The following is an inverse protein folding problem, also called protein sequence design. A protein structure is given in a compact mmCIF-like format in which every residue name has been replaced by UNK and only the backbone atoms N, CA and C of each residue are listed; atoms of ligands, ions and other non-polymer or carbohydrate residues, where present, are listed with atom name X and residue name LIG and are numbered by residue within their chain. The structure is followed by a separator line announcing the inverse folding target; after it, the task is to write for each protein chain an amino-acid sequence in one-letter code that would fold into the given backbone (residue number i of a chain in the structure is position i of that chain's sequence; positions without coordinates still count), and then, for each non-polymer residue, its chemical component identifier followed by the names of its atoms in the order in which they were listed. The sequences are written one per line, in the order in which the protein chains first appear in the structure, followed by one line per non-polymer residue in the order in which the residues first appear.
data_IF_657121562406
#
_entry.id   IF_657121562406
#
_cell.length_a   1.000
_cell.length_b   1.000
_cell.length_c   1.000
_cell.angle_alpha   90.00
_cell.angle_beta   90.00
_cell.angle_gamma   90.00
#
_symmetry.space_group_name_H-M   'P 1'
#
loop_
_entity.id
_entity.type
_entity.pdbx_description
1 polymer ?
#
# COMPACT_ATOMS: atom_id res chain seq x y z
N UNK A 1 2.15 -17.59 17.31
CA UNK A 1 1.00 -16.80 17.83
C UNK A 1 1.14 -15.18 17.82
N UNK A 2 1.13 -14.33 16.29
CA UNK A 2 1.25 -13.33 15.99
C UNK A 2 -0.57 -12.51 17.09
N UNK A 3 -1.50 -12.81 17.31
CA UNK A 3 -2.17 -12.44 17.90
C UNK A 3 -2.01 -12.08 19.68
N UNK A 4 -1.18 -12.46 20.21
CA UNK A 4 -0.76 -12.37 21.40
C UNK A 4 0.51 -11.36 21.40
N UNK A 5 0.81 -10.60 20.23
CA UNK A 5 1.71 -9.35 20.26
C UNK A 5 0.72 -8.57 19.59
N UNK A 6 -0.83 -8.64 19.70
CA UNK A 6 -1.31 -7.23 19.09
C UNK A 6 -1.73 -7.49 17.58
N UNK A 7 -1.49 -8.25 16.58
CA UNK A 7 -1.86 -8.27 15.28
C UNK A 7 -2.85 -9.03 14.93
N UNK A 8 -4.02 -8.01 14.36
CA UNK A 8 -5.37 -8.61 13.45
C UNK A 8 -4.66 -8.94 11.94
N UNK A 9 -5.53 -9.74 11.62
CA UNK A 9 -5.49 -10.51 10.23
C UNK A 9 -6.18 -9.12 9.41
N UNK A 10 -5.09 -9.00 8.17
CA UNK A 10 -5.44 -8.07 7.53
C UNK A 10 -6.52 -8.77 6.45
N UNK A 11 -6.61 -8.21 5.49
CA UNK A 11 -7.85 -8.65 4.17
C UNK A 11 -7.27 -8.16 2.85
N UNK A 12 -7.15 -8.93 2.03
CA UNK A 12 -6.33 -8.61 0.79
C UNK A 12 -7.13 -7.70 -0.04
N UNK A 13 -7.08 -6.26 -0.26
CA UNK A 13 -8.11 -5.48 -1.57
C UNK A 13 -8.71 -6.24 -2.36
N UNK A 14 -8.19 -7.50 -3.02
CA UNK A 14 -9.01 -8.18 -4.07
C UNK A 14 -9.61 -8.86 -4.24
N UNK A 15 -9.90 -9.05 -2.58
CA UNK A 15 -11.30 -9.85 -2.22
C UNK A 15 -11.96 -9.43 -1.48
N UNK A 16 -12.24 -7.24 -1.79
CA UNK A 16 -13.30 -7.11 -1.46
C UNK A 16 -13.79 -6.36 -2.27
N UNK A 17 -14.81 -5.87 -1.81
CA UNK A 17 -15.92 -5.37 -3.22
C UNK A 17 -15.36 -4.04 -3.87
N UNK A 18 -16.05 -3.83 -4.87
CA UNK A 18 -15.52 -2.02 -5.83
C UNK A 18 -15.66 -1.03 -4.89
N UNK A 19 -16.54 -1.18 -3.31
CA UNK A 19 -16.56 -0.21 -2.90
C UNK A 19 -15.74 0.20 -1.64
N UNK A 20 -15.48 -1.23 -1.27
CA UNK A 20 -13.87 -0.76 -0.17
C UNK A 20 -13.12 -1.38 -0.66
N UNK A 21 -12.04 -1.58 -2.20
CA UNK A 21 -11.36 -1.33 -2.89
C UNK A 21 -10.81 -0.92 -3.67
N UNK A 22 -10.19 -0.72 -4.16
CA UNK A 22 -9.76 -0.71 -5.69
C UNK A 22 -9.40 -1.27 -7.03
N UNK A 23 -9.54 -2.76 -5.80
CA UNK A 23 -9.21 -4.10 -6.16
C UNK A 23 -10.45 -4.47 -6.14
N UNK A 24 -10.93 -4.26 -5.93
CA UNK A 24 -12.19 -5.11 -5.29
C UNK A 24 -13.50 -5.64 -6.88
N UNK A 25 -13.80 -6.69 -6.35
CA UNK A 25 -14.68 -7.07 -7.35
C UNK A 25 -14.40 -7.89 -8.40
N UNK A 26 -14.96 -8.29 -9.17
CA UNK A 26 -14.87 -9.02 -10.79
C UNK A 26 -15.31 -10.41 -10.60
N UNK A 27 -15.72 -11.15 -11.65
CA UNK A 27 -16.22 -12.07 -11.62
C UNK A 27 -15.09 -13.21 -10.80
N UNK A 28 -15.59 -14.30 -10.32
CA UNK A 28 -14.82 -15.20 -9.57
C UNK A 28 -13.47 -14.59 -8.78
N UNK A 29 -11.96 -15.13 -9.08
CA UNK A 29 -10.94 -14.79 -9.28
C UNK A 29 -10.42 -13.89 -10.06
N UNK A 30 -10.31 -12.53 -9.64
CA UNK A 30 -9.53 -11.41 -10.32
C UNK A 30 -8.38 -11.18 -10.36
N UNK A 31 -7.56 -10.68 -11.22
CA UNK A 31 -6.62 -9.69 -10.77
C UNK A 31 -6.75 -8.44 -10.59
N UNK A 32 -6.06 -7.57 -10.01
CA UNK A 32 -6.44 -5.94 -9.74
C UNK A 32 -6.76 -5.13 -11.07
N UNK A 33 -6.73 -5.82 -12.34
CA UNK A 33 -7.11 -4.93 -13.63
C UNK A 33 -6.27 -3.59 -13.23
N UNK A 34 -5.55 -3.18 -12.91
CA UNK A 34 -5.38 -1.64 -12.62
C UNK A 34 -3.74 -2.06 -12.02
N UNK A 35 -2.86 -0.93 -11.64
CA UNK A 35 -1.32 -0.33 -11.38
C UNK A 35 -2.20 -0.91 -9.49
N UNK A 36 -1.03 -1.59 -8.96
CA UNK A 36 -1.46 -1.91 -7.28
C UNK A 36 -1.06 -0.72 -6.33
N UNK A 37 -2.14 -0.15 -6.07
CA UNK A 37 -3.03 1.09 -5.48
C UNK A 37 -3.11 0.57 -3.66
N UNK A 38 -3.36 1.54 -3.06
CA UNK A 38 -3.40 1.43 -1.56
C UNK A 38 -5.12 1.46 -1.92
N UNK A 39 -6.06 1.20 -0.58
CA UNK A 39 -7.67 1.54 -0.35
C UNK A 39 -8.21 2.81 -0.78
N UNK A 40 -6.86 3.82 -0.83
CA UNK A 40 -6.75 4.95 -0.90
C UNK A 40 -6.95 5.41 -2.18
N UNK A 41 -6.57 4.62 -3.44
CA UNK A 41 -6.20 4.58 -4.58
C UNK A 41 -4.96 5.26 -5.25
N UNK A 42 -3.63 5.62 -3.86
CA UNK A 42 -2.53 6.08 -4.65
C UNK A 42 -1.82 4.69 -4.61
N UNK A 43 -0.54 4.91 -5.11
CA UNK A 43 0.01 3.94 -5.77
C UNK A 43 1.04 3.46 -4.67
N UNK A 44 0.98 1.82 -4.73
CA UNK A 44 1.96 1.26 -3.38
C UNK A 44 3.24 0.75 -4.05
N UNK A 45 3.82 1.00 -5.64
CA UNK A 45 5.01 0.50 -6.05
C UNK A 45 5.35 1.84 -6.23
N UNK A 46 7.11 1.60 -6.31
CA UNK A 46 7.74 2.83 -6.72
C UNK A 46 6.82 4.74 -6.24
N UNK A 47 6.41 4.41 -5.46
CA UNK A 47 6.06 5.80 -5.15
C UNK A 47 6.46 6.30 -4.38
N UNK A 48 7.32 7.83 -4.59
CA UNK A 48 8.36 8.00 -3.30
C UNK A 48 6.77 8.99 -2.45
N UNK A 49 7.02 8.47 -0.87
CA UNK A 49 5.91 9.09 0.34
C UNK A 49 6.65 10.23 0.53
N UNK A 50 8.19 10.33 0.68
CA UNK A 50 8.73 11.62 1.50
C UNK A 50 8.16 12.93 0.94
N UNK A 51 8.27 13.96 1.98
CA UNK A 51 7.75 15.40 1.48
C UNK A 51 9.28 15.65 0.75
N UNK A 52 9.53 16.53 -0.50
CA UNK A 52 10.46 17.06 -1.08
C UNK A 52 11.10 17.81 -0.83
N UNK A 53 10.10 18.61 0.33
CA UNK A 53 10.92 20.30 1.02
C UNK A 53 11.16 20.36 2.76
N UNK A 54 11.90 18.79 3.07
CA UNK A 54 11.47 18.78 4.62
C UNK A 54 13.09 18.86 5.18
N UNK A 55 13.27 20.10 5.60
CA UNK A 55 14.13 20.68 6.58
C UNK A 55 15.24 19.56 6.77
N UNK A 56 15.10 18.43 7.34
CA UNK A 56 15.97 17.36 7.75
C UNK A 56 16.76 17.21 6.39
N UNK A 57 15.82 17.28 5.45
CA UNK A 57 17.00 16.87 3.77
C UNK A 57 18.35 17.40 3.76
N UNK A 58 18.70 18.66 4.21
CA UNK A 58 19.88 19.07 4.28
C UNK A 58 20.92 18.03 4.88
N UNK A 59 20.28 17.32 6.01
CA UNK A 59 21.43 16.64 6.97
C UNK A 59 21.26 15.21 6.40
N UNK A 60 21.08 14.41 5.05
CA UNK A 60 20.96 13.14 4.60
C UNK A 60 22.05 13.49 3.07
N UNK A 61 22.90 12.64 3.33
CA UNK A 61 24.19 12.17 2.63
C UNK A 61 23.26 11.23 1.31
N UNK A 62 22.64 10.11 1.98
CA UNK A 62 22.48 8.76 1.41
C UNK A 62 21.56 8.18 1.97
N UNK A 63 20.52 7.82 0.80
CA UNK A 63 19.25 7.23 0.70
C UNK A 63 19.59 6.05 0.81
N UNK A 64 19.05 5.42 1.94
CA UNK A 64 19.38 3.56 2.33
C UNK A 64 18.74 2.52 0.45
N UNK A 65 19.96 1.61 0.32
CA UNK A 65 19.74 0.98 -0.28
C UNK A 65 19.27 -0.38 0.76
N UNK A 66 19.02 -1.10 -0.50
CA UNK A 66 18.83 -2.75 -0.10
C UNK A 66 19.76 -3.31 0.15
#
# INVERSE_FOLDING_TARGET
KRRLLGWRPSVRGVVMNPVDHPHGGGEGKSTAGRHPVTPWGKPTLGARTRKKKKASDQFIVKRRTK
#
